data_IF_081996511747
#
_entry.id   IF_081996511747
#
_cell.length_a   1.000
_cell.length_b   1.000
_cell.length_c   1.000
_cell.angle_alpha   90.00
_cell.angle_beta   90.00
_cell.angle_gamma   90.00
#
_symmetry.space_group_name_H-M   'P 1'
#
loop_
_entity.id
_entity.type
_entity.pdbx_description
1 polymer ?
#
# COMPACT_ATOMS: atom_id res chain seq x y z
N UNK A 1 -4.42 20.61 5.68
CA UNK A 1 -4.58 21.99 4.87
C UNK A 1 -4.45 22.96 5.90
N UNK A 2 -5.11 23.23 7.39
CA UNK A 2 -4.87 24.44 8.33
C UNK A 2 -3.20 24.30 9.15
N UNK A 3 -2.31 23.43 8.87
CA UNK A 3 -1.01 23.37 9.40
C UNK A 3 -0.37 23.81 8.28
N UNK A 4 -0.74 23.74 6.61
CA UNK A 4 0.25 24.11 5.68
C UNK A 4 -0.02 25.50 5.29
N UNK A 5 -1.66 26.07 5.63
CA UNK A 5 -2.02 27.48 5.52
C UNK A 5 -1.05 28.38 6.49
N UNK A 6 -1.13 27.64 7.74
CA UNK A 6 0.24 28.41 9.27
C UNK A 6 1.68 28.50 8.67
N UNK A 7 1.81 28.07 7.88
CA UNK A 7 3.01 28.03 7.26
C UNK A 7 3.53 28.98 6.33
N UNK A 8 2.28 29.43 5.65
CA UNK A 8 2.59 30.80 4.82
C UNK A 8 3.30 30.03 3.56
N UNK A 9 3.77 28.87 3.22
CA UNK A 9 3.69 28.07 2.17
C UNK A 9 2.72 28.21 0.82
N UNK A 10 3.36 28.51 -0.06
CA UNK A 10 2.81 28.50 -1.13
C UNK A 10 2.62 27.46 -2.31
N UNK A 11 1.46 27.16 -2.59
CA UNK A 11 1.72 25.30 -3.31
C UNK A 11 1.92 25.75 -5.03
N UNK A 12 2.93 24.66 -5.50
CA UNK A 12 2.40 25.07 -7.27
C UNK A 12 1.40 24.94 -7.80
N UNK A 13 1.37 26.08 -8.60
CA UNK A 13 0.15 26.23 -9.15
C UNK A 13 -0.23 24.82 -9.86
N UNK A 14 0.35 23.78 -10.16
CA UNK A 14 0.56 22.56 -10.46
C UNK A 14 -0.62 21.78 -9.98
N UNK A 15 -0.38 21.69 -8.45
CA UNK A 15 -0.17 20.76 -7.40
C UNK A 15 -2.26 21.10 -7.34
N UNK A 16 -2.89 20.11 -7.57
CA UNK A 16 -4.21 20.20 -7.17
C UNK A 16 -4.76 19.54 -5.85
N UNK A 17 -5.19 20.06 -4.44
CA UNK A 17 -5.65 19.81 -3.54
C UNK A 17 -7.24 19.02 -3.72
N UNK A 18 -7.68 17.96 -3.55
CA UNK A 18 -8.63 17.52 -3.57
C UNK A 18 -9.29 17.20 -2.21
N UNK A 19 -10.92 17.39 -1.84
CA UNK A 19 -11.19 16.57 -0.86
C UNK A 19 -10.74 14.79 -1.34
N UNK A 20 -10.99 14.18 -0.24
CA UNK A 20 -11.15 12.35 0.08
C UNK A 20 -11.73 12.31 -1.17
N UNK A 21 -11.01 10.97 -2.01
CA UNK A 21 -12.04 10.57 -3.46
C UNK A 21 -12.61 9.35 -2.78
N UNK A 22 -13.84 9.39 -3.59
CA UNK A 22 -14.37 8.02 -4.10
C UNK A 22 -13.64 6.47 -4.31
N UNK A 23 -13.80 5.54 -3.85
CA UNK A 23 -12.54 3.88 -3.91
C UNK A 23 -12.29 4.14 -5.43
N UNK A 24 -13.51 3.86 -6.21
CA UNK A 24 -13.08 3.75 -7.82
C UNK A 24 -12.66 4.90 -8.29
N UNK A 25 -12.69 6.12 -8.12
CA UNK A 25 -11.74 7.24 -8.54
C UNK A 25 -10.67 7.17 -7.84
N UNK A 26 -10.07 6.72 -6.87
CA UNK A 26 -8.81 6.73 -6.45
C UNK A 26 -7.73 5.65 -6.90
N UNK A 27 -8.67 4.38 -6.63
CA UNK A 27 -7.94 3.35 -7.73
C UNK A 27 -8.00 4.00 -9.13
N UNK A 28 -8.66 4.47 -9.73
CA UNK A 28 -8.20 4.83 -11.35
C UNK A 28 -7.35 5.77 -10.90
N UNK A 29 -6.85 6.98 -10.55
CA UNK A 29 -5.82 7.65 -9.97
C UNK A 29 -4.22 7.05 -10.38
N UNK A 30 -4.70 5.86 -9.25
CA UNK A 30 -3.18 5.44 -9.14
C UNK A 30 -3.14 4.36 -10.10
N UNK A 31 -3.78 3.78 -10.63
CA UNK A 31 -3.38 3.09 -11.96
C UNK A 31 -3.04 4.00 -12.76
N UNK A 32 -3.08 4.79 -13.28
CA UNK A 32 -2.89 6.16 -14.30
C UNK A 32 -1.70 6.97 -14.02
N UNK A 33 -1.33 6.99 -12.56
CA UNK A 33 -0.55 7.69 -12.37
C UNK A 33 0.93 7.17 -12.59
N UNK A 34 1.83 8.71 -13.07
CA UNK A 34 3.26 8.38 -13.26
C UNK A 34 4.09 7.87 -11.27
N UNK A 35 3.86 8.32 -10.70
CA UNK A 35 4.48 7.68 -9.48
C UNK A 35 2.85 7.91 -8.13
N UNK A 36 3.06 7.03 -7.58
CA UNK A 36 2.64 7.55 -6.38
C UNK A 36 3.25 7.90 -4.95
N UNK A 37 3.03 8.23 -4.29
CA UNK A 37 3.87 9.20 -3.14
C UNK A 37 2.94 8.77 -1.79
N UNK A 38 2.71 7.82 -0.97
CA UNK A 38 2.26 8.08 -0.33
C UNK A 38 2.82 7.43 1.51
N UNK A 39 2.29 8.09 2.85
CA UNK A 39 2.75 7.23 3.84
C UNK A 39 1.44 6.50 4.38
N UNK A 40 0.58 6.06 3.62
CA UNK A 40 0.16 5.41 3.95
C UNK A 40 0.27 3.81 4.36
N UNK A 41 -0.25 2.84 5.09
CA UNK A 41 0.43 1.55 5.55
C UNK A 41 -0.41 0.52 4.22
N UNK A 42 -1.09 1.18 3.77
CA UNK A 42 -2.00 0.21 2.67
C UNK A 42 -1.32 0.31 1.44
N UNK A 43 -0.63 1.34 0.80
CA UNK A 43 0.52 1.48 -0.14
C UNK A 43 1.35 0.00 -0.66
N UNK A 44 1.53 -0.30 0.40
CA UNK A 44 3.08 -1.70 -0.10
C UNK A 44 1.70 -2.85 -0.41
N UNK A 45 0.23 -3.42 -0.08
CA UNK A 45 -0.74 -3.99 -0.27
C UNK A 45 -1.39 -3.56 -1.56
N UNK A 46 -1.66 -2.41 -1.96
CA UNK A 46 -1.84 -1.75 -3.56
C UNK A 46 -0.89 -1.91 -4.66
N UNK A 47 0.41 -1.77 -4.32
CA UNK A 47 1.00 -1.66 -5.58
C UNK A 47 1.33 -3.72 -4.86
N UNK A 48 1.35 -4.32 -4.42
CA UNK A 48 1.95 -6.17 -5.02
C UNK A 48 0.59 -5.88 -5.31
N UNK A 49 -0.94 -5.46 -5.39
CA UNK A 49 -1.94 -6.34 -5.76
C UNK A 49 -2.41 -5.74 -6.96
N UNK A 50 -1.72 -4.87 -7.40
CA UNK A 50 -1.73 -3.95 -8.94
C UNK A 50 -0.57 -4.61 -10.00
N UNK A 51 -0.02 -5.46 -9.10
CA UNK A 51 1.58 -6.04 -10.01
C UNK A 51 0.81 -7.29 -10.48
N UNK A 52 0.62 -8.20 -9.51
CA UNK A 52 -0.06 -9.28 -9.32
C UNK A 52 -0.98 -9.42 -10.76
N UNK A 53 -1.81 -8.11 -10.68
CA UNK A 53 -2.96 -8.12 -12.08
C UNK A 53 -2.60 -7.96 -13.58
N UNK A 54 -0.98 -7.31 -13.49
CA UNK A 54 -0.05 -6.74 -14.70
C UNK A 54 -0.15 -5.56 -14.84
N UNK A 55 -0.55 -4.87 -13.58
CA UNK A 55 -0.89 -3.40 -14.01
C UNK A 55 0.37 -2.69 -12.89
N UNK A 56 1.66 -2.89 -12.95
CA UNK A 56 2.32 -2.11 -12.40
C UNK A 56 2.32 -0.74 -11.78
N UNK A 57 2.83 -0.21 -10.55
CA UNK A 57 2.44 1.27 -10.11
C UNK A 57 4.11 1.17 -9.69
N UNK A 58 4.08 2.62 -10.11
CA UNK A 58 5.45 3.33 -9.26
C UNK A 58 5.71 3.99 -7.71
N UNK A 59 5.53 2.76 -6.78
CA UNK A 59 4.88 3.36 -5.31
C UNK A 59 6.34 3.52 -4.46
N UNK A 60 6.57 4.89 -4.09
CA UNK A 60 7.15 5.40 -2.98
C UNK A 60 6.54 5.49 -1.00
N UNK A 61 7.22 4.78 -0.95
CA UNK A 61 6.61 5.01 0.86
C UNK A 61 7.29 6.45 1.53
N UNK A 62 6.76 7.38 1.78
CA UNK A 62 7.40 8.57 2.81
C UNK A 62 7.05 8.20 4.20
N UNK A 63 8.27 7.52 4.31
CA UNK A 63 8.07 7.08 5.71
C UNK A 63 9.54 6.07 6.29
N UNK A 64 9.87 6.39 7.52
CA UNK A 64 11.21 6.24 8.10
C UNK A 64 11.26 4.32 8.40
N UNK A 65 9.97 3.68 8.43
CA UNK A 65 9.66 2.43 8.77
C UNK A 65 8.95 1.76 8.39
N UNK A 66 8.42 0.72 7.90
CA UNK A 66 7.49 -0.44 7.57
C UNK A 66 6.97 -1.09 8.32
N UNK A 67 5.53 -1.58 8.11
CA UNK A 67 4.97 -3.04 8.99
C UNK A 67 5.32 -3.80 7.63
N UNK A 68 5.37 -3.48 6.26
CA UNK A 68 5.55 -4.44 5.11
C UNK A 68 6.46 -5.01 5.23
N UNK A 69 7.43 -5.31 5.48
CA UNK A 69 9.31 -5.72 5.02
C UNK A 69 8.98 -6.71 3.84
N UNK A 70 7.74 -7.74 4.39
CA UNK A 70 7.52 -8.72 3.14
C UNK A 70 7.74 -7.64 1.74
N UNK A 71 6.68 -7.25 1.65
CA UNK A 71 6.33 -6.74 0.25
C UNK A 71 7.70 -5.50 -0.04
N UNK A 72 8.49 -5.24 0.95
CA UNK A 72 9.65 -4.49 0.42
C UNK A 72 10.74 -5.49 -0.19
N UNK A 73 10.93 -6.36 0.28
CA UNK A 73 11.94 -7.55 -0.61
C UNK A 73 11.58 -7.85 -1.27
N UNK A 74 9.71 -8.15 -1.83
CA UNK A 74 9.67 -8.25 -3.00
C UNK A 74 9.99 -6.92 -4.46
N UNK A 75 10.20 -6.15 -3.72
CA UNK A 75 10.33 -5.00 -4.87
C UNK A 75 9.00 -4.45 -5.34
N UNK A 76 7.82 -4.63 -4.23
CA UNK A 76 6.56 -3.78 -4.33
C UNK A 76 6.45 -2.17 -4.81
N UNK A 77 7.64 -1.96 -3.43
CA UNK A 77 7.70 -0.36 -3.40
C UNK A 77 8.87 0.05 -2.93
N UNK A 78 9.32 1.29 -3.11
CA UNK A 78 10.62 1.77 -2.15
C UNK A 78 10.11 2.96 -1.02
N UNK A 79 11.22 2.63 0.24
CA UNK A 79 10.86 3.22 0.96
C UNK A 79 11.91 4.57 1.38
N UNK A 80 11.30 5.66 1.07
CA UNK A 80 12.11 7.02 0.83
C UNK A 80 12.58 7.63 1.61
N UNK A 81 12.08 7.62 2.86
CA UNK A 81 12.34 8.10 4.25
C UNK A 81 11.32 9.26 3.92
N UNK A 82 11.85 10.69 4.59
CA UNK A 82 10.99 11.94 4.37
C UNK A 82 11.95 12.95 4.03
N UNK A 83 12.91 12.82 3.80
CA UNK A 83 14.29 13.68 2.99
C UNK A 83 13.63 14.36 1.89
N UNK A 84 13.57 15.19 1.47
CA UNK A 84 13.55 15.72 0.12
C UNK A 84 14.18 15.15 -0.89
N UNK A 85 15.57 15.13 -0.36
CA UNK A 85 16.48 14.62 -1.69
C UNK A 85 16.26 12.91 -2.00
N UNK A 86 16.34 12.39 -0.73
CA UNK A 86 15.78 10.87 -0.89
C UNK A 86 14.56 10.78 -1.53
N UNK A 87 13.89 11.31 -1.18
CA UNK A 87 12.20 10.99 -1.78
C UNK A 87 12.29 11.47 -3.70
N UNK A 88 12.88 12.36 -3.86
CA UNK A 88 13.05 12.50 -4.96
C UNK A 88 13.48 11.58 -5.98
N UNK A 89 14.76 11.35 -5.54
CA UNK A 89 15.71 10.18 -6.13
C UNK A 89 14.49 8.73 -5.89
N UNK A 90 14.37 8.25 -4.93
CA UNK A 90 13.53 7.46 -4.75
C UNK A 90 12.35 7.59 -5.77
N UNK A 91 11.50 8.70 -6.01
CA UNK A 91 10.42 8.49 -7.37
C UNK A 91 11.21 8.39 -8.44
N UNK A 92 12.14 8.91 -9.00
CA UNK A 92 12.93 9.10 -10.05
C UNK A 92 13.30 7.31 -10.12
N UNK A 93 13.86 6.77 -9.52
CA UNK A 93 13.93 5.31 -9.36
C UNK A 93 12.74 4.49 -9.83
N UNK A 94 12.20 4.75 -8.70
CA UNK A 94 10.41 3.99 -9.27
C UNK A 94 9.90 4.33 -10.65
N UNK A 95 10.16 5.36 -11.04
CA UNK A 95 9.49 5.62 -12.35
C UNK A 95 10.60 5.25 -13.78
N UNK A 96 11.69 4.99 -13.58
CA UNK A 96 12.97 3.96 -14.60
C UNK A 96 12.68 2.45 -14.27
N UNK A 97 12.40 1.96 -12.89
CA UNK A 97 12.89 0.62 -12.69
C UNK A 97 11.35 0.54 -13.72
N UNK A 98 9.82 1.03 -13.49
CA UNK A 98 8.33 1.07 -14.10
C UNK A 98 8.36 0.45 -15.32
N UNK A 99 9.03 1.74 -15.83
CA UNK A 99 9.65 2.18 -17.50
C UNK A 99 10.24 0.90 -18.15
N UNK A 100 11.29 0.99 -17.48
CA UNK A 100 12.33 -0.44 -17.78
C UNK A 100 11.72 -2.16 -17.89
N UNK A 101 10.66 -2.33 -16.71
CA UNK A 101 9.85 -3.29 -16.78
C UNK A 101 11.10 -3.89 -15.79
N UNK A 102 11.90 -3.60 -14.91
CA UNK A 102 12.70 -4.18 -13.78
C UNK A 102 11.51 -3.25 -12.60
N UNK A 103 10.74 -4.97 -12.33
CA UNK A 103 9.52 -5.01 -11.53
C UNK A 103 10.11 -5.84 -10.45
N UNK A 104 9.38 -5.73 -9.35
CA UNK A 104 9.58 -6.88 -8.20
C UNK A 104 8.63 -7.98 -8.90
N UNK A 105 8.53 -8.73 -7.55
CA UNK A 105 7.46 -10.11 -8.09
C UNK A 105 6.32 -9.73 -6.80
N UNK A 106 5.15 -9.70 -7.20
CA UNK A 106 4.04 -9.79 -5.92
C UNK A 106 4.24 -10.67 -4.91
N UNK A 107 3.80 -9.93 -3.50
CA UNK A 107 4.16 -10.64 -2.55
C UNK A 107 2.79 -11.30 -2.34
N UNK A 108 3.17 -12.84 -2.12
CA UNK A 108 2.03 -13.88 -2.18
C UNK A 108 0.79 -13.31 -0.72
N UNK A 109 1.22 -12.46 0.43
CA UNK A 109 0.15 -12.41 1.33
C UNK A 109 -0.79 -11.37 0.72
N UNK A 110 -0.62 -10.65 -0.09
CA UNK A 110 -1.45 -9.31 -0.76
C UNK A 110 -2.32 -9.79 -1.76
N UNK A 111 -2.15 -11.17 -2.85
CA UNK A 111 -2.49 -11.24 -3.95
C UNK A 111 -3.44 -12.34 -4.04
N UNK A 112 -4.28 -12.23 -2.87
CA UNK A 112 -5.40 -13.61 -2.61
C UNK A 112 -6.83 -12.35 -2.89
N UNK A 113 -7.57 -12.99 -3.81
CA UNK A 113 -8.63 -12.30 -4.00
C UNK A 113 -9.91 -12.95 -3.58
N UNK A 114 -9.56 -14.16 -2.44
CA UNK A 114 -10.65 -15.31 -2.16
C UNK A 114 -11.15 -14.92 -0.49
N UNK A 115 -9.98 -13.50 0.39
CA UNK A 115 -9.85 -13.14 1.62
C UNK A 115 -11.13 -13.72 2.66
N UNK A 116 -12.41 -12.84 1.75
CA UNK A 116 -13.59 -13.53 2.37
C UNK A 116 -14.13 -14.69 2.73
N UNK A 117 -13.59 -15.45 2.03
CA UNK A 117 -13.50 -17.00 1.58
C UNK A 117 -12.50 -17.89 3.27
N UNK A 118 -11.29 -17.68 3.23
CA UNK A 118 -10.60 -17.80 4.05
C UNK A 118 -10.79 -17.50 5.33
N UNK A 119 -11.32 -16.04 5.37
CA UNK A 119 -11.59 -15.66 7.08
C UNK A 119 -12.65 -16.39 7.49
N UNK A 120 -14.27 -16.84 6.70
CA UNK A 120 -15.02 -17.51 6.77
C UNK A 120 -14.58 -18.84 7.61
N UNK A 121 -13.73 -20.02 6.78
CA UNK A 121 -12.70 -21.15 6.68
C UNK A 121 -12.02 -21.27 7.63
N UNK A 122 -11.41 -19.94 8.49
CA UNK A 122 -10.85 -19.59 9.45
C UNK A 122 -11.68 -19.95 10.90
N UNK A 123 -12.82 -18.86 11.06
CA UNK A 123 -13.95 -18.83 12.06
C UNK A 123 -14.29 -20.24 12.15
N UNK A 124 -14.61 -20.58 11.44
CA UNK A 124 -15.73 -22.15 11.24
C UNK A 124 -14.70 -23.49 11.89
N UNK A 125 -13.18 -23.57 11.09
CA UNK A 125 -12.07 -24.47 11.55
C UNK A 125 -11.88 -23.64 13.23
N UNK A 126 -11.65 -22.69 13.55
CA UNK A 126 -11.22 -22.25 14.79
C UNK A 126 -11.98 -22.42 16.10
N UNK A 127 -13.63 -21.79 16.41
CA UNK A 127 -14.62 -21.63 17.07
C UNK A 127 -14.63 -22.47 17.90
N UNK A 128 -14.72 -23.64 17.76
CA UNK A 128 -14.83 -25.12 18.68
C UNK A 128 -13.08 -24.91 19.35
N UNK A 129 -12.70 -24.65 18.65
CA UNK A 129 -10.64 -24.73 19.14
C UNK A 129 -11.04 -23.63 20.51
N UNK A 130 -11.11 -22.55 19.79
CA UNK A 130 -10.74 -21.64 20.80
C UNK A 130 -11.92 -21.93 21.90
N UNK A 131 -13.35 -21.92 21.64
CA UNK A 131 -13.89 -21.89 23.11
C UNK A 131 -13.54 -23.30 23.80
N UNK A 132 -13.09 -24.59 23.38
CA UNK A 132 -12.72 -25.17 24.60
C UNK A 132 -11.44 -25.18 24.56
N UNK A 133 -10.21 -24.30 24.24
CA UNK A 133 -8.76 -24.37 25.05
C UNK A 133 -8.76 -23.52 25.33
N UNK A 134 -9.29 -21.85 25.00
CA UNK A 134 -8.54 -20.98 25.28
C UNK A 134 -10.06 -20.27 26.60
N UNK A 135 -11.42 -20.12 26.21
CA UNK A 135 -11.98 -19.90 26.95
C UNK A 135 -12.93 -21.12 27.74
N UNK A 136 -12.61 -22.01 27.51
CA UNK A 136 -12.66 -23.39 28.79
C UNK A 136 -14.13 -23.63 28.67
N UNK A 137 -15.09 -23.34 27.51
CA UNK A 137 -16.33 -23.53 27.28
C UNK A 137 -16.76 -25.11 27.25
N UNK A 138 -17.83 -25.45 28.75
CA UNK A 138 -18.04 -27.09 28.41
C UNK A 138 -18.91 -26.97 27.13
N UNK A 139 -18.99 -28.01 26.63
CA UNK A 139 -19.98 -28.22 25.13
C UNK A 139 -21.09 -28.67 25.93
N UNK A 140 -22.15 -27.73 25.78
CA UNK A 140 -23.49 -27.91 26.04
C UNK A 140 -24.04 -29.00 24.77
#
# INVERSE_FOLDING_TARGET
RKRLEATGFKLDPRVRVSEPLGFNDYNCLQMNALAIVSDSGTLPEESSFYLSIGHPIAAVCIRTSTERPEAMEAGDFILAGISTKELLQATDMAITMKQQGVLGHPCVDYTDETVSMKVVRIIQSYVNVVNKMVWRKDQQ
#
